data_IF_746608222754
#
_entry.id   IF_746608222754
#
_cell.length_a   1.000
_cell.length_b   1.000
_cell.length_c   1.000
_cell.angle_alpha   90.00
_cell.angle_beta   90.00
_cell.angle_gamma   90.00
#
_symmetry.space_group_name_H-M   'P 1'
#
loop_
_entity.id
_entity.type
_entity.pdbx_description
1 polymer ?
#
# COMPACT_ATOMS: atom_id res chain seq x y z
N UNK A 1 -38.69 -7.32 -19.82
CA UNK A 1 -37.00 -8.16 -19.85
C UNK A 1 -36.28 -7.66 -20.65
N UNK A 2 -35.07 -7.23 -20.21
CA UNK A 2 -34.32 -6.40 -21.30
C UNK A 2 -32.69 -7.01 -20.01
N UNK A 3 -32.32 -7.88 -20.62
CA UNK A 3 -30.83 -8.81 -20.61
C UNK A 3 -30.02 -8.06 -21.37
N UNK A 4 -28.70 -7.25 -20.53
CA UNK A 4 -28.55 -6.43 -21.57
C UNK A 4 -26.72 -7.84 -21.14
N UNK A 5 -26.44 -8.15 -22.38
CA UNK A 5 -25.82 -9.17 -22.58
C UNK A 5 -24.69 -8.48 -23.33
N UNK A 6 -23.97 -8.40 -22.35
CA UNK A 6 -22.46 -7.59 -22.83
C UNK A 6 -21.49 -8.56 -22.89
N UNK A 7 -21.17 -8.51 -24.19
CA UNK A 7 -19.89 -9.64 -25.05
C UNK A 7 -18.57 -9.19 -24.00
N UNK A 8 -18.14 -10.18 -23.40
CA UNK A 8 -16.48 -9.52 -23.06
C UNK A 8 -15.92 -9.95 -24.24
N UNK A 9 -15.02 -9.40 -25.06
CA UNK A 9 -14.43 -9.01 -26.24
C UNK A 9 -12.83 -9.46 -25.84
N UNK A 10 -12.21 -10.54 -26.06
CA UNK A 10 -11.00 -10.68 -25.32
C UNK A 10 -10.07 -9.99 -26.39
N UNK A 11 -9.46 -9.29 -26.12
CA UNK A 11 -8.61 -8.26 -26.62
C UNK A 11 -7.18 -8.93 -26.50
N UNK A 12 -5.96 -8.66 -27.67
CA UNK A 12 -5.24 -9.16 -27.10
C UNK A 12 -4.18 -8.14 -26.58
N UNK A 13 -4.46 -7.01 -26.04
CA UNK A 13 -3.88 -6.16 -25.34
C UNK A 13 -3.23 -6.98 -24.35
N UNK A 14 -2.10 -6.77 -23.99
CA UNK A 14 -1.79 -6.83 -22.28
C UNK A 14 -2.47 -6.00 -20.99
N UNK A 15 -3.06 -5.13 -21.62
CA UNK A 15 -3.46 -4.23 -21.47
C UNK A 15 -4.78 -3.45 -21.78
N UNK A 16 -6.01 -3.28 -20.72
CA UNK A 16 -7.06 -2.58 -21.06
C UNK A 16 -6.64 -1.03 -20.12
N UNK A 17 -6.60 0.12 -20.38
CA UNK A 17 -6.90 1.11 -20.36
C UNK A 17 -8.01 1.97 -20.54
N UNK A 18 -9.14 2.08 -19.78
CA UNK A 18 -10.46 2.25 -20.13
C UNK A 18 -10.28 4.12 -19.58
N UNK A 19 -9.29 5.17 -18.99
CA UNK A 19 -9.62 6.06 -18.89
C UNK A 19 -8.08 6.59 -18.32
N UNK A 20 -7.58 7.82 -17.54
CA UNK A 20 -6.56 8.15 -17.31
C UNK A 20 -7.10 9.32 -16.29
N UNK A 21 -6.65 9.83 -15.46
CA UNK A 21 -6.51 11.32 -14.32
C UNK A 21 -5.94 11.28 -13.77
N UNK A 22 -5.52 12.54 -13.84
CA UNK A 22 -4.34 13.38 -13.22
C UNK A 22 -4.32 13.75 -11.61
N UNK A 23 -3.84 12.65 -10.67
CA UNK A 23 -3.68 12.97 -9.13
C UNK A 23 -2.33 13.81 -8.96
N UNK A 24 -3.01 14.82 -8.72
CA UNK A 24 -1.91 15.59 -8.23
C UNK A 24 -1.17 15.38 -6.90
N UNK A 25 -0.32 15.08 -6.17
CA UNK A 25 0.10 14.49 -5.18
C UNK A 25 -0.27 16.02 -4.13
N UNK A 26 -0.08 17.07 -4.43
CA UNK A 26 -0.63 18.52 -3.62
C UNK A 26 -2.07 17.99 -3.10
N UNK A 27 -2.93 16.86 -3.82
CA UNK A 27 -4.32 16.60 -3.24
C UNK A 27 -4.27 15.35 -2.39
N UNK A 28 -3.60 14.80 -2.46
CA UNK A 28 -2.81 13.68 -0.94
C UNK A 28 -2.35 13.57 -0.52
N UNK A 29 -1.06 14.17 -0.64
CA UNK A 29 -0.04 14.14 0.36
C UNK A 29 -0.11 14.94 1.30
N UNK A 30 -0.63 16.02 1.15
CA UNK A 30 -0.77 17.21 2.24
C UNK A 30 -1.48 17.16 3.18
N UNK A 31 -2.14 15.87 3.43
CA UNK A 31 -3.48 15.69 4.49
C UNK A 31 -2.87 14.57 5.23
N UNK A 32 -1.71 13.57 4.42
CA UNK A 32 -1.23 12.18 5.63
C UNK A 32 -0.76 12.86 6.98
N UNK A 33 -1.21 12.34 7.85
CA UNK A 33 -0.69 12.81 9.00
C UNK A 33 -1.32 13.70 9.62
N UNK A 34 -2.54 14.38 9.31
CA UNK A 34 -2.89 15.65 9.85
C UNK A 34 -4.14 15.29 10.59
N UNK A 35 -4.57 16.16 11.36
CA UNK A 35 -6.09 15.59 12.15
C UNK A 35 -6.84 15.36 11.75
N UNK A 36 -7.89 14.70 11.69
CA UNK A 36 -9.00 14.03 11.35
C UNK A 36 -9.96 15.04 10.99
N UNK A 37 -9.76 16.21 10.88
CA UNK A 37 -10.93 17.03 10.71
C UNK A 37 -10.30 18.04 9.05
N UNK A 38 -9.02 17.55 8.38
CA UNK A 38 -8.36 17.63 7.60
C UNK A 38 -8.67 16.87 5.98
N UNK A 39 -9.02 15.59 7.01
CA UNK A 39 -9.60 14.41 5.55
C UNK A 39 -10.97 14.42 5.90
N UNK A 40 -11.77 15.15 6.42
CA UNK A 40 -13.08 15.22 6.29
C UNK A 40 -13.57 15.07 5.07
N UNK A 41 -12.88 16.28 4.24
CA UNK A 41 -13.75 16.68 2.64
C UNK A 41 -12.95 15.95 1.64
N UNK A 42 -11.94 14.74 2.24
CA UNK A 42 -10.70 14.26 1.47
C UNK A 42 -11.50 12.57 0.99
N UNK A 43 -11.45 12.22 -0.43
CA UNK A 43 -12.04 11.17 -0.87
C UNK A 43 -11.10 10.03 -0.72
N UNK A 44 -9.90 9.97 -0.29
CA UNK A 44 -8.61 9.40 -0.93
C UNK A 44 -8.44 9.11 0.67
N UNK A 45 -8.25 9.76 1.54
CA UNK A 45 -8.07 9.12 3.39
C UNK A 45 -8.68 8.95 4.07
N UNK A 46 -8.66 8.29 5.17
CA UNK A 46 -9.79 8.13 6.45
C UNK A 46 -8.96 8.86 7.51
N UNK A 47 -10.18 8.82 8.27
CA UNK A 47 -9.43 8.85 9.75
C UNK A 47 -9.64 7.84 10.85
N UNK A 48 -8.55 7.50 10.78
CA UNK A 48 -8.11 6.33 11.81
C UNK A 48 -8.47 6.47 13.17
N UNK A 49 -9.38 5.44 13.82
CA UNK A 49 -9.94 5.67 15.07
C UNK A 49 -8.44 5.40 16.44
N UNK A 50 -7.61 4.79 15.93
CA UNK A 50 -6.48 4.48 16.50
C UNK A 50 -5.47 5.52 16.85
N UNK A 51 -5.46 6.32 15.67
CA UNK A 51 -4.03 7.40 15.75
C UNK A 51 -5.06 8.55 15.99
N UNK A 52 -5.97 8.80 15.27
CA UNK A 52 -7.07 10.47 15.35
C UNK A 52 -6.44 10.99 14.44
N UNK A 53 -5.50 10.52 12.92
CA UNK A 53 -4.85 10.82 11.84
C UNK A 53 -5.72 10.48 10.97
N UNK A 54 -5.52 11.80 9.47
CA UNK A 54 -5.68 11.11 8.41
C UNK A 54 -4.60 10.23 8.03
N UNK A 55 -5.06 8.85 7.81
CA UNK A 55 -4.33 7.34 7.34
C UNK A 55 -5.16 7.30 6.02
N UNK A 56 -4.38 6.35 5.15
CA UNK A 56 -4.47 5.62 3.96
C UNK A 56 -5.66 4.26 4.41
N UNK A 57 -6.78 4.64 3.35
CA UNK A 57 -7.84 3.39 3.83
C UNK A 57 -7.45 1.54 3.82
N UNK A 58 -8.14 0.78 4.15
CA UNK A 58 -7.79 -0.31 4.62
C UNK A 58 -7.32 -0.96 3.10
N UNK A 59 -6.47 -1.88 3.19
CA UNK A 59 -6.18 -2.55 2.31
C UNK A 59 -4.66 -1.60 1.36
N UNK A 60 -4.64 -0.34 1.74
CA UNK A 60 -3.54 0.57 1.40
C UNK A 60 -2.77 0.94 1.78
N UNK A 61 -1.69 1.50 1.49
CA UNK A 61 -0.19 2.00 2.58
C UNK A 61 0.29 3.45 1.95
N UNK A 62 0.55 4.15 2.66
CA UNK A 62 1.47 5.38 2.61
C UNK A 62 2.55 5.40 1.82
N UNK A 63 2.77 5.22 0.17
CA UNK A 63 3.94 5.18 -0.37
C UNK A 63 5.01 6.45 -0.06
N UNK A 64 4.60 7.70 0.72
CA UNK A 64 5.65 9.07 0.70
C UNK A 64 4.57 9.87 -0.08
N UNK A 65 3.81 9.46 -1.56
CA UNK A 65 2.85 10.43 -1.95
C UNK A 65 1.50 10.31 -1.69
N UNK A 66 0.86 9.14 -2.21
CA UNK A 66 -0.07 8.43 -1.98
C UNK A 66 -0.61 7.35 -1.33
N UNK A 67 -2.09 6.74 -1.27
CA UNK A 67 -2.44 5.11 -0.83
C UNK A 67 -2.52 4.68 -2.02
N UNK A 68 -1.64 3.65 -2.68
CA UNK A 68 -1.40 3.15 -3.49
C UNK A 68 -2.18 1.77 -2.77
N UNK A 69 -2.72 0.74 -3.53
CA UNK A 69 -3.55 -0.55 -2.83
C UNK A 69 -2.06 -1.81 -2.22
N UNK A 70 -2.65 -2.12 -1.40
CA UNK A 70 -1.22 -3.34 -0.80
C UNK A 70 -0.80 -4.13 -1.82
N UNK A 71 -0.03 -5.03 -1.75
CA UNK A 71 0.69 -5.94 -2.98
C UNK A 71 0.40 -7.26 -2.61
N UNK A 72 0.52 -7.87 -3.14
CA UNK A 72 -0.06 -9.51 -2.85
C UNK A 72 1.43 -10.18 -3.50
N UNK A 73 1.13 -11.52 -2.95
CA UNK A 73 2.29 -12.35 -2.85
C UNK A 73 3.41 -12.39 -4.07
N UNK A 74 4.50 -12.06 -4.04
CA UNK A 74 5.28 -12.05 -4.55
C UNK A 74 5.46 -10.84 -5.69
N UNK A 75 5.10 -9.58 -5.13
CA UNK A 75 4.95 -8.64 -5.87
C UNK A 75 6.81 -8.01 -5.27
N UNK A 76 7.18 -7.31 -6.09
CA UNK A 76 8.51 -6.34 -5.38
C UNK A 76 7.73 -5.62 -4.41
N UNK A 77 8.46 -4.96 -3.11
CA UNK A 77 7.95 -3.67 -2.09
C UNK A 77 9.57 -3.24 -2.20
N UNK A 78 9.02 -1.85 -1.72
CA UNK A 78 10.24 -1.15 -1.05
C UNK A 78 9.69 -0.59 0.79
N UNK A 79 8.82 -1.09 1.46
CA UNK A 79 8.41 -0.83 2.20
C UNK A 79 7.26 -1.38 3.00
N UNK A 80 8.01 -1.64 4.67
CA UNK A 80 7.06 -2.85 5.32
C UNK A 80 5.85 -3.10 5.14
N UNK A 81 4.84 -2.07 5.19
CA UNK A 81 3.47 -2.07 5.26
C UNK A 81 2.86 -2.23 3.72
N UNK A 82 3.63 -2.33 2.88
CA UNK A 82 3.61 -2.42 1.55
C UNK A 82 2.42 -3.87 0.89
N UNK A 83 2.58 -4.67 2.02
CA UNK A 83 1.88 -5.77 1.55
C UNK A 83 0.50 -5.74 2.44
N UNK A 84 0.13 -7.11 1.60
CA UNK A 84 -1.52 -7.35 2.62
C UNK A 84 -1.23 -8.05 3.82
N UNK A 85 -1.73 -6.90 4.62
CA UNK A 85 -1.42 -7.69 6.07
C UNK A 85 -2.62 -8.20 6.78
N UNK A 86 -3.84 -8.27 5.95
CA UNK A 86 -5.06 -8.84 5.85
C UNK A 86 -5.16 -10.91 5.70
N UNK A 87 -4.05 -11.09 4.98
CA UNK A 87 -3.69 -12.33 4.50
C UNK A 87 -2.42 -12.62 4.84
N UNK A 88 -1.91 -11.88 6.11
CA UNK A 88 -0.73 -12.05 6.41
C UNK A 88 0.79 -11.95 5.38
N UNK A 89 1.08 -11.13 4.64
CA UNK A 89 1.86 -11.09 4.01
C UNK A 89 2.79 -9.90 4.73
N UNK A 90 4.34 -9.65 4.21
CA UNK A 90 5.27 -8.98 5.13
C UNK A 90 5.80 -8.76 3.43
N UNK A 91 6.61 -7.36 3.89
CA UNK A 91 7.53 -7.14 2.71
C UNK A 91 9.44 -8.02 3.52
N UNK A 92 9.49 -8.74 2.78
CA UNK A 92 10.66 -9.76 3.24
C UNK A 92 12.27 -8.93 3.07
N UNK A 93 13.11 -8.55 3.90
CA UNK A 93 14.18 -8.22 4.06
C UNK A 93 15.16 -9.18 3.25
N UNK A 94 16.00 -8.92 2.83
CA UNK A 94 17.59 -9.86 2.61
C UNK A 94 18.55 -9.43 3.51
N UNK A 95 19.67 -10.78 3.27
CA UNK A 95 20.76 -10.20 4.14
C UNK A 95 21.87 -9.11 4.40
N UNK A 96 21.17 -7.86 3.14
CA UNK A 96 22.01 -6.75 3.26
C UNK A 96 20.85 -5.45 3.81
N UNK A 97 19.70 -6.47 4.39
CA UNK A 97 18.49 -4.96 5.07
C UNK A 97 17.68 -4.45 3.88
N UNK A 98 17.81 -4.98 2.33
CA UNK A 98 16.27 -4.45 1.25
C UNK A 98 15.61 -4.90 1.43
N UNK A 99 14.62 -4.20 1.22
CA UNK A 99 13.48 -5.14 0.55
C UNK A 99 13.10 -5.50 -0.67
N UNK A 100 12.63 -6.33 -0.43
CA UNK A 100 12.41 -7.28 -1.87
C UNK A 100 11.27 -8.09 -2.54
N UNK A 101 10.36 -8.48 -1.60
CA UNK A 101 8.76 -9.04 -2.07
C UNK A 101 7.81 -9.24 -0.82
N UNK A 102 6.75 -9.59 -1.27
CA UNK A 102 6.11 -9.55 -0.62
C UNK A 102 5.90 -10.85 -0.09
N UNK A 103 5.45 -12.07 1.15
CA UNK A 103 5.93 -13.38 1.28
C UNK A 103 4.92 -13.22 2.49
N UNK A 104 4.24 -14.34 2.94
CA UNK A 104 3.67 -14.70 3.89
C UNK A 104 4.60 -14.72 5.51
N UNK A 105 4.88 -14.26 6.55
CA UNK A 105 5.42 -13.63 7.38
C UNK A 105 6.55 -14.43 8.09
N UNK A 106 7.83 -14.62 7.60
CA UNK A 106 8.78 -15.40 8.15
C UNK A 106 9.36 -13.89 9.47
N UNK A 107 9.15 -14.31 10.52
CA UNK A 107 9.91 -13.25 11.49
C UNK A 107 11.15 -13.44 11.74
N UNK A 108 11.73 -12.47 11.40
CA UNK A 108 13.43 -12.50 11.36
C UNK A 108 13.54 -11.82 12.53
N UNK A 109 14.46 -12.75 13.25
CA UNK A 109 14.70 -11.86 14.55
C UNK A 109 15.92 -11.28 14.43
N UNK A 110 16.87 -10.33 14.63
CA UNK A 110 17.61 -9.48 14.40
C UNK A 110 18.36 -9.74 15.80
N UNK A 111 19.43 -10.40 16.30
CA UNK A 111 20.64 -11.16 16.86
C UNK A 111 21.53 -9.79 17.12
N UNK A 112 21.33 -8.61 17.93
CA UNK A 112 22.28 -7.80 18.20
C UNK A 112 22.83 -8.38 18.96
N UNK A 113 24.88 -8.41 18.56
CA UNK A 113 25.68 -8.60 19.32
C UNK A 113 26.31 -7.83 20.09
N UNK A 114 26.58 -7.01 21.05
CA UNK A 114 27.28 -6.13 21.88
C UNK A 114 28.57 -6.28 21.68
N UNK A 115 29.28 -5.41 20.91
CA UNK A 115 30.61 -5.15 20.90
C UNK A 115 31.57 -4.73 21.63
N UNK A 116 31.99 -5.62 23.21
CA UNK A 116 32.77 -4.67 23.75
C UNK A 116 33.98 -4.05 22.88
N UNK A 117 33.88 -2.35 23.19
CA UNK A 117 35.66 -1.69 22.50
C UNK A 117 36.37 -2.01 23.75
N UNK A 118 37.68 -2.64 23.76
CA UNK A 118 38.85 -2.51 24.81
C UNK A 118 39.84 -1.15 24.03
#
# INVERSE_FOLDING_TARGET
ADLTNGAIIATASQTSIVGSMILSASLYASMYNQSCSACQENRYQTCSSTTNTCQCPGNSYWNGSMCPLQLFENATCSQIDACRSDINLSCIMNSYGEFTQCSRGSIYYFRIRKVKHG
#
